data_IF_804326379347
#
_entry.id   IF_804326379347
#
_cell.length_a   1.000
_cell.length_b   1.000
_cell.length_c   1.000
_cell.angle_alpha   90.00
_cell.angle_beta   90.00
_cell.angle_gamma   90.00
#
_symmetry.space_group_name_H-M   'P 1'
#
loop_
_entity.id
_entity.type
_entity.pdbx_description
1 polymer ?
#
# COMPACT_ATOMS: atom_id res chain seq x y z
N UNK A 1 -23.59 -0.28 15.29
CA UNK A 1 -22.72 0.35 15.99
C UNK A 1 -21.24 -0.05 16.60
N UNK A 2 -21.22 -0.97 17.47
CA UNK A 2 -20.32 -1.81 18.00
C UNK A 2 -19.38 -2.67 17.76
N UNK A 3 -20.26 -3.63 16.98
CA UNK A 3 -19.61 -4.82 15.95
C UNK A 3 -19.33 -4.20 14.51
N UNK A 4 -20.05 -3.13 14.28
CA UNK A 4 -19.41 -2.09 12.65
C UNK A 4 -17.90 -1.66 12.78
N UNK A 5 -17.57 -0.78 14.08
CA UNK A 5 -16.85 -0.22 14.12
C UNK A 5 -15.69 -1.54 14.20
N UNK A 6 -15.87 -2.10 15.25
CA UNK A 6 -14.93 -3.71 15.18
C UNK A 6 -14.42 -4.32 13.64
N UNK A 7 -15.49 -4.34 12.85
CA UNK A 7 -15.16 -5.11 11.53
C UNK A 7 -14.23 -4.02 10.91
N UNK A 8 -14.50 -2.63 10.76
CA UNK A 8 -13.21 -1.72 10.25
C UNK A 8 -12.44 -1.28 10.62
N UNK A 9 -12.20 -2.33 12.23
CA UNK A 9 -10.79 -1.98 13.11
C UNK A 9 -10.22 -3.26 12.11
N UNK A 10 -10.86 -4.22 12.21
CA UNK A 10 -10.25 -5.76 11.97
C UNK A 10 -9.98 -5.54 10.10
N UNK A 11 -10.55 -4.63 9.32
CA UNK A 11 -10.34 -4.63 8.32
C UNK A 11 -8.74 -3.75 8.17
N UNK A 12 -9.03 -2.48 8.70
CA UNK A 12 -7.77 -1.84 8.64
C UNK A 12 -6.32 -2.47 9.31
N UNK A 13 -6.53 -3.17 9.84
CA UNK A 13 -5.36 -4.35 10.30
C UNK A 13 -4.91 -5.07 9.48
N UNK A 14 -6.15 -5.99 8.54
CA UNK A 14 -5.56 -6.78 8.03
C UNK A 14 -5.23 -6.14 6.40
N UNK A 15 -5.92 -5.44 5.95
CA UNK A 15 -5.47 -4.12 4.62
C UNK A 15 -4.15 -4.08 4.72
N UNK A 16 -3.57 -3.36 5.70
CA UNK A 16 -2.23 -2.76 5.78
C UNK A 16 -1.03 -3.82 6.27
N UNK A 17 -1.54 -4.73 7.06
CA UNK A 17 -0.36 -5.47 7.04
C UNK A 17 -0.52 -6.97 5.69
N UNK A 18 -1.63 -7.31 4.81
CA UNK A 18 -1.51 -8.12 3.55
C UNK A 18 -0.95 -7.23 2.72
N UNK A 19 -1.56 -6.31 2.28
CA UNK A 19 -1.05 -5.12 1.37
C UNK A 19 0.43 -5.09 1.59
N UNK A 20 1.26 -4.63 2.62
CA UNK A 20 2.51 -4.23 3.10
C UNK A 20 3.45 -5.55 2.94
N UNK A 21 2.49 -6.62 3.25
CA UNK A 21 3.44 -7.89 2.89
C UNK A 21 3.49 -8.00 2.05
N UNK A 22 2.50 -8.17 0.82
CA UNK A 22 2.37 -8.36 -0.40
C UNK A 22 3.22 -7.32 -1.47
N UNK A 23 3.24 -6.13 -1.08
CA UNK A 23 3.78 -5.42 -2.27
C UNK A 23 5.02 -4.55 -1.47
N UNK A 24 5.52 -4.94 -0.28
CA UNK A 24 6.57 -4.19 0.23
C UNK A 24 7.54 -5.29 0.43
N UNK A 25 7.27 -6.50 1.32
CA UNK A 25 8.31 -7.81 1.66
C UNK A 25 8.21 -8.81 0.28
N UNK A 26 7.38 -8.98 -0.22
CA UNK A 26 7.40 -10.28 -0.80
C UNK A 26 7.36 -9.50 -2.47
N UNK A 27 6.82 -8.77 -3.02
CA UNK A 27 6.73 -8.39 -4.28
C UNK A 27 8.50 -7.31 -4.59
N UNK A 28 8.26 -6.42 -3.66
CA UNK A 28 9.98 -5.86 -3.82
C UNK A 28 11.45 -6.72 -3.88
N UNK A 29 11.32 -7.88 -2.52
CA UNK A 29 12.22 -8.78 -2.53
C UNK A 29 12.35 -9.48 -3.93
N UNK A 30 11.29 -10.14 -4.50
CA UNK A 30 11.11 -10.95 -5.76
C UNK A 30 11.74 -9.92 -6.85
N UNK A 31 11.21 -8.45 -6.99
CA UNK A 31 11.91 -7.75 -8.01
C UNK A 31 13.07 -7.65 -7.65
N UNK A 32 13.65 -7.41 -6.80
CA UNK A 32 14.86 -6.58 -6.72
C UNK A 32 16.27 -8.11 -6.94
N UNK A 33 15.62 -9.50 -6.34
CA UNK A 33 16.17 -11.01 -6.85
C UNK A 33 16.08 -11.14 -8.34
N UNK A 34 15.27 -10.81 -8.86
CA UNK A 34 14.98 -10.86 -10.70
C UNK A 34 16.08 -9.80 -11.22
N UNK A 35 15.84 -8.39 -10.90
CA UNK A 35 17.00 -7.43 -11.50
C UNK A 35 18.32 -7.83 -11.43
N UNK A 36 18.88 -7.95 -9.94
CA UNK A 36 19.72 -7.74 -9.23
C UNK A 36 20.45 -9.04 -8.95
N UNK A 37 20.09 -9.83 -8.95
CA UNK A 37 20.64 -11.67 -8.42
C UNK A 37 20.66 -12.45 -9.75
N UNK A 38 19.56 -12.09 -10.73
CA UNK A 38 19.35 -12.93 -11.50
C UNK A 38 20.07 -12.21 -12.86
N UNK A 39 19.97 -11.22 -13.59
CA UNK A 39 19.63 -10.50 -14.24
C UNK A 39 21.02 -9.51 -14.17
N UNK A 40 21.50 -9.51 -13.01
CA UNK A 40 22.97 -9.17 -13.52
C UNK A 40 23.13 -7.02 -12.77
N UNK A 41 21.86 -6.58 -12.55
CA UNK A 41 21.72 -5.05 -12.75
C UNK A 41 22.40 -4.81 -11.61
N UNK A 42 22.85 -2.91 -11.92
CA UNK A 42 23.14 -2.67 -10.40
C UNK A 42 22.22 -2.11 -9.28
N UNK A 43 22.44 -2.68 -8.18
CA UNK A 43 21.48 -2.49 -6.84
C UNK A 43 20.98 -1.06 -7.20
N UNK A 44 21.10 0.02 -7.07
CA UNK A 44 20.46 1.02 -6.83
C UNK A 44 19.47 1.01 -8.29
N UNK A 45 19.69 0.78 -9.30
CA UNK A 45 18.78 0.37 -10.60
C UNK A 45 17.60 -0.45 -10.13
N UNK A 46 18.19 -2.01 -9.57
CA UNK A 46 17.08 -2.61 -9.24
C UNK A 46 16.38 -2.54 -8.07
N UNK A 47 16.59 -1.79 -7.18
CA UNK A 47 15.49 -0.99 -6.28
C UNK A 47 14.95 0.03 -6.77
N UNK A 48 15.09 0.92 -7.80
CA UNK A 48 14.63 1.85 -8.25
C UNK A 48 12.99 1.52 -9.32
N UNK A 49 13.96 0.26 -9.84
CA UNK A 49 12.86 -0.46 -10.57
C UNK A 49 11.73 -1.59 -9.95
N UNK A 50 12.25 -2.07 -8.83
CA UNK A 50 11.20 -2.46 -7.68
C UNK A 50 10.23 -1.94 -6.79
N UNK A 51 10.98 -0.14 -6.68
CA UNK A 51 9.85 0.88 -6.16
C UNK A 51 8.99 0.92 -6.81
N UNK A 52 9.51 1.60 -7.97
CA UNK A 52 7.98 1.99 -9.27
C UNK A 52 7.27 0.99 -9.39
N UNK A 53 7.39 -0.32 -9.69
CA UNK A 53 6.78 -1.80 -10.19
C UNK A 53 5.82 -1.85 -9.44
N UNK A 54 6.39 -2.09 -7.88
CA UNK A 54 5.48 -2.45 -6.60
C UNK A 54 4.48 -1.47 -6.42
N UNK A 55 4.98 -0.02 -6.92
CA UNK A 55 3.97 1.30 -6.42
C UNK A 55 2.91 1.18 -7.92
N UNK A 56 3.08 0.86 -8.49
CA UNK A 56 2.03 0.73 -9.64
C UNK A 56 1.55 -0.36 -9.41
N UNK A 57 1.68 -1.37 -9.29
CA UNK A 57 0.80 -2.70 -8.49
C UNK A 57 -0.08 -2.41 -7.53
N UNK A 58 0.77 -1.64 -6.78
CA UNK A 58 -0.13 -1.04 -5.30
C UNK A 58 -1.52 -0.38 -5.81
N UNK A 59 -1.21 0.42 -6.82
CA UNK A 59 -2.38 1.71 -7.11
C UNK A 59 -3.32 0.56 -8.46
N UNK A 60 -2.72 -0.16 -8.76
CA UNK A 60 -3.77 -0.96 -9.75
C UNK A 60 -4.24 -2.13 -9.25
N UNK A 61 -4.34 -2.75 -7.83
CA UNK A 61 -4.90 -3.17 -6.91
C UNK A 61 -5.85 -2.78 -6.34
N UNK A 62 -5.97 -0.89 -6.22
CA UNK A 62 -7.55 -0.26 -5.60
C UNK A 62 -8.01 -0.11 -7.00
N UNK A 63 -9.31 -1.35 -6.82
CA UNK A 63 -10.47 -1.08 -7.09
C UNK A 63 -11.18 -0.08 -8.14
N UNK A 64 -10.80 1.16 -6.89
CA UNK A 64 -11.28 2.65 -7.50
C UNK A 64 -10.47 3.29 -8.94
N UNK A 65 -9.11 2.94 -8.96
CA UNK A 65 -8.15 3.46 -9.93
C UNK A 65 -9.16 2.83 -11.14
N UNK A 66 -9.26 1.70 -11.35
CA UNK A 66 -9.52 1.01 -12.63
C UNK A 66 -11.37 0.49 -12.53
N UNK A 67 -11.94 1.44 -13.14
CA UNK A 67 -13.72 1.17 -13.33
C UNK A 67 -13.91 1.18 -14.83
N UNK A 68 -15.32 0.23 -15.31
CA UNK A 68 -15.73 -0.35 -16.24
C UNK A 68 -15.69 0.92 -17.31
N UNK A 69 -15.53 2.30 -16.70
CA UNK A 69 -15.87 4.02 -17.35
C UNK A 69 -14.74 4.58 -17.64
N UNK A 70 -13.35 3.64 -16.97
CA UNK A 70 -12.09 4.43 -17.27
C UNK A 70 -10.96 4.34 -16.24
N UNK A 71 -10.04 5.18 -16.48
CA UNK A 71 -9.30 5.50 -15.50
C UNK A 71 -9.64 6.53 -15.06
N UNK A 72 -9.84 6.31 -13.22
CA UNK A 72 -9.36 7.41 -12.28
C UNK A 72 -7.65 8.18 -12.09
N UNK A 73 -7.83 9.20 -12.82
CA UNK A 73 -6.09 9.18 -13.02
C UNK A 73 -5.49 9.89 -11.42
N UNK A 74 -7.09 10.90 -10.80
CA UNK A 74 -6.46 11.23 -9.78
C UNK A 74 -6.19 10.14 -8.50
N UNK A 75 -7.13 9.32 -7.94
CA UNK A 75 -6.91 8.01 -7.59
C UNK A 75 -5.53 7.33 -7.87
N UNK A 76 -5.25 6.81 -9.20
CA UNK A 76 -4.21 6.35 -9.63
C UNK A 76 -3.22 7.14 -9.46
N UNK A 77 -3.05 8.35 -9.18
CA UNK A 77 -1.49 9.11 -9.19
C UNK A 77 -1.83 9.06 -7.79
N UNK A 78 -2.33 9.23 -6.72
CA UNK A 78 -2.66 8.94 -5.09
C UNK A 78 -2.05 7.53 -4.82
N UNK A 79 -2.57 6.27 -5.01
CA UNK A 79 -2.04 5.58 -4.62
C UNK A 79 -0.79 5.00 -5.25
N UNK A 80 -0.12 5.53 -6.73
CA UNK A 80 1.22 5.24 -6.99
C UNK A 80 2.26 6.19 -6.24
N UNK A 81 1.90 7.43 -5.37
CA UNK A 81 2.23 8.20 -4.95
C UNK A 81 2.54 7.69 -3.25
N UNK A 82 1.60 7.17 -2.80
CA UNK A 82 1.71 6.49 -1.46
C UNK A 82 2.20 5.11 -1.60
N UNK A 83 1.77 4.73 -2.87
CA UNK A 83 2.74 3.40 -3.14
C UNK A 83 4.47 3.30 -3.02
N UNK A 84 5.05 4.30 -3.61
CA UNK A 84 5.92 4.65 -3.68
C UNK A 84 6.37 5.41 -2.24
N UNK A 85 6.00 5.70 -1.43
CA UNK A 85 6.61 6.43 -0.02
C UNK A 85 6.20 5.31 0.71
N UNK A 86 5.37 4.63 0.82
CA UNK A 86 5.04 3.25 1.64
C UNK A 86 6.22 2.58 1.16
N UNK A 87 6.61 1.93 0.28
CA UNK A 87 8.12 1.39 -0.22
C UNK A 87 9.44 1.98 -0.07
N UNK A 88 9.45 3.34 0.44
CA UNK A 88 10.81 4.25 0.65
C UNK A 88 10.57 4.14 1.76
N UNK A 89 9.69 3.80 2.50
CA UNK A 89 9.52 3.86 4.29
C UNK A 89 10.17 2.52 4.86
N UNK A 90 9.67 1.43 3.83
CA UNK A 90 9.96 0.02 3.77
C UNK A 90 11.25 -0.01 3.76
N UNK A 91 12.29 0.42 3.07
CA UNK A 91 13.78 0.16 2.50
C UNK A 91 14.44 0.78 3.55
N UNK A 92 13.60 2.08 3.83
CA UNK A 92 14.76 2.84 4.97
C UNK A 92 14.90 2.40 6.41
N UNK A 93 13.30 1.93 6.80
CA UNK A 93 12.74 1.41 8.31
C UNK A 93 12.52 0.11 8.74
N UNK A 94 12.38 -0.86 7.51
CA UNK A 94 11.78 -1.90 7.91
C UNK A 94 10.06 -2.19 7.79
N UNK A 95 9.68 -3.51 7.30
CA UNK A 95 8.32 -3.53 7.80
C UNK A 95 7.53 -3.37 8.56
N UNK A 96 8.06 -3.55 10.02
CA UNK A 96 6.87 -3.52 11.13
C UNK A 96 6.61 -1.74 11.05
N UNK A 97 7.48 -0.84 10.70
CA UNK A 97 7.33 0.02 10.14
C UNK A 97 6.08 1.19 9.48
N UNK A 98 6.20 0.39 8.19
CA UNK A 98 5.29 0.59 6.85
C UNK A 98 4.14 -0.10 7.54
N UNK A 99 4.21 -0.95 7.72
CA UNK A 99 2.60 -1.83 8.43
C UNK A 99 1.98 -0.74 9.47
N UNK A 100 2.88 -0.68 10.00
CA UNK A 100 2.08 0.48 11.47
C UNK A 100 1.49 1.55 10.55
N UNK A 101 2.30 2.51 10.06
CA UNK A 101 2.16 3.64 9.23
C UNK A 101 1.33 3.60 8.21
N UNK A 102 0.67 2.17 7.59
CA UNK A 102 -0.30 2.17 6.82
C UNK A 102 -1.64 1.47 7.57
N UNK A 103 -1.75 1.19 8.05
CA UNK A 103 -2.52 0.79 9.19
C UNK A 103 -3.14 1.78 10.13
N UNK A 104 -2.27 2.94 10.14
CA UNK A 104 -2.61 4.01 10.75
C UNK A 104 -3.40 4.93 9.96
N UNK A 105 -3.01 5.29 8.90
CA UNK A 105 -4.32 6.10 8.00
C UNK A 105 -5.54 4.97 7.43
N UNK A 106 -5.52 3.76 7.50
CA UNK A 106 -6.70 2.95 7.35
C UNK A 106 -7.41 3.16 8.38
N UNK A 107 -7.02 3.13 9.74
CA UNK A 107 -7.60 3.83 11.02
C UNK A 107 -8.23 4.99 10.94
N UNK A 108 -7.72 6.08 10.44
CA UNK A 108 -8.10 7.34 10.30
C UNK A 108 -9.22 7.22 9.61
N UNK A 109 -8.79 6.71 8.57
CA UNK A 109 -10.01 6.85 7.59
C UNK A 109 -11.12 5.79 7.38
N UNK A 110 -11.40 4.65 7.80
CA UNK A 110 -12.41 3.68 8.38
C UNK A 110 -13.07 3.73 9.64
N UNK A 111 -12.51 4.12 10.68
CA UNK A 111 -12.60 4.67 11.57
C UNK A 111 -13.16 6.06 12.71
N UNK A 112 -11.90 6.80 12.17
CA UNK A 112 -11.72 7.86 13.16
C UNK A 112 -12.95 9.28 12.37
N UNK A 113 -12.77 8.92 10.65
CA UNK A 113 -13.47 9.87 9.89
C UNK A 113 -14.73 10.08 9.96
N UNK A 114 -15.17 8.76 9.47
CA UNK A 114 -16.78 8.50 9.90
C UNK A 114 -17.97 8.88 11.36
N UNK A 115 -16.84 8.47 12.36
CA UNK A 115 -16.73 8.97 13.84
C UNK A 115 -17.29 10.63 13.85
N UNK A 116 -16.06 11.25 13.39
CA UNK A 116 -16.56 12.73 13.02
C UNK A 116 -17.25 13.12 12.53
N UNK A 117 -17.66 12.44 11.11
CA UNK A 117 -19.18 13.39 10.76
C UNK A 117 -19.95 12.83 10.84
N UNK A 118 -20.24 12.61 12.11
CA UNK A 118 -21.41 12.09 12.44
C UNK A 118 -22.54 11.31 11.99
N UNK A 119 -21.18 10.17 11.04
CA UNK A 119 -22.35 9.05 10.78
C UNK A 119 -21.94 7.94 11.72
N UNK A 120 -22.95 8.26 12.59
CA UNK A 120 -23.09 7.14 13.86
C UNK A 120 -24.24 5.74 13.04
N UNK A 121 -23.39 4.75 11.80
CA UNK A 121 -23.57 3.77 11.37
C UNK A 121 -24.73 2.55 12.38
#
# INVERSE_FOLDING_TARGET
ALNDTLQRIFLAIGAGLYEEMLFRLVLIALLHFIFVDALGFKHKTGIIIAVVLSSLAFAWHHNEVVSPTGINWRLAIFYTLAGAYFAMLFIARGFGIAVGAHLMYDLLVLVVMPWIQGQES
#
